data_IF_087882813267
#
_entry.id   IF_087882813267
#
_cell.length_a   1.000
_cell.length_b   1.000
_cell.length_c   1.000
_cell.angle_alpha   90.00
_cell.angle_beta   90.00
_cell.angle_gamma   90.00
#
_symmetry.space_group_name_H-M   'P 1'
#
loop_
_entity.id
_entity.type
_entity.pdbx_description
1 polymer ?
#
# COMPACT_ATOMS: atom_id res chain seq x y z
N UNK A 1 -4.96 22.47 7.56
CA UNK A 1 -5.83 22.94 6.66
C UNK A 1 -5.83 22.26 5.33
N UNK A 2 -6.91 21.89 4.73
CA UNK A 2 -6.86 21.03 3.46
C UNK A 2 -6.89 21.59 2.53
N UNK A 3 -6.25 21.91 1.68
CA UNK A 3 -6.37 22.71 0.26
C UNK A 3 -6.89 22.09 -1.27
N UNK A 4 -7.95 22.26 -1.57
CA UNK A 4 -8.29 21.24 -2.67
C UNK A 4 -8.37 22.23 -4.31
N UNK A 5 -7.50 21.08 -4.84
CA UNK A 5 -6.84 21.77 -6.14
C UNK A 5 -7.57 20.33 -7.30
N UNK A 6 -8.25 21.12 -8.15
CA UNK A 6 -9.38 19.97 -8.97
C UNK A 6 -8.49 20.02 -10.53
N UNK A 7 -8.42 19.30 -11.06
CA UNK A 7 -7.77 18.85 -12.27
C UNK A 7 -9.04 17.90 -13.26
N UNK A 8 -9.09 18.74 -14.04
CA UNK A 8 -10.15 18.82 -15.41
C UNK A 8 -11.33 19.17 -14.97
N UNK A 9 -12.67 19.20 -15.97
CA UNK A 9 -13.68 19.95 -15.55
C UNK A 9 -14.64 19.16 -15.01
N UNK A 10 -14.51 18.90 -13.15
CA UNK A 10 -15.57 18.80 -12.48
C UNK A 10 -16.43 20.29 -12.09
N UNK A 11 -17.62 19.80 -11.93
CA UNK A 11 -18.77 20.81 -11.59
C UNK A 11 -18.60 21.04 -9.74
N UNK A 12 -18.61 22.50 -9.99
CA UNK A 12 -17.90 23.25 -8.11
C UNK A 12 -18.90 22.59 -7.26
N UNK A 13 -20.14 22.63 -7.65
CA UNK A 13 -21.13 21.40 -6.61
C UNK A 13 -20.37 20.14 -6.03
N UNK A 14 -20.38 19.27 -6.88
CA UNK A 14 -19.26 18.19 -6.59
C UNK A 14 -18.31 18.05 -5.99
N UNK A 15 -17.48 18.59 -6.65
CA UNK A 15 -15.85 19.40 -5.87
C UNK A 15 -16.31 19.63 -4.51
N UNK A 16 -17.13 20.49 -4.09
CA UNK A 16 -17.07 20.68 -2.77
C UNK A 16 -17.80 20.25 -1.79
N UNK A 17 -18.87 19.06 -2.19
CA UNK A 17 -19.34 18.02 -1.75
C UNK A 17 -18.11 17.31 -1.51
N UNK A 18 -17.18 16.33 -2.45
CA UNK A 18 -16.16 15.83 -2.20
C UNK A 18 -15.23 16.05 -0.80
N UNK A 19 -14.87 17.59 -0.80
CA UNK A 19 -14.08 18.56 -0.02
C UNK A 19 -15.03 17.99 1.32
N UNK A 20 -16.09 18.59 1.57
CA UNK A 20 -16.86 18.40 2.69
C UNK A 20 -16.46 17.41 3.32
N UNK A 21 -16.82 16.26 3.06
CA UNK A 21 -16.28 14.90 2.87
C UNK A 21 -14.84 14.04 3.43
N UNK A 22 -14.27 14.39 2.82
CA UNK A 22 -12.41 14.56 3.10
C UNK A 22 -12.32 14.96 4.57
N UNK A 23 -12.65 16.64 4.56
CA UNK A 23 -12.80 17.53 5.62
C UNK A 23 -13.54 17.05 6.49
N UNK A 24 -14.64 16.25 6.55
CA UNK A 24 -15.21 15.70 7.93
C UNK A 24 -14.54 13.90 8.31
N UNK A 25 -14.37 13.43 7.38
CA UNK A 25 -12.94 12.02 7.76
C UNK A 25 -11.55 12.92 8.76
N UNK A 26 -11.33 13.94 7.75
CA UNK A 26 -10.13 14.24 8.40
C UNK A 26 -10.14 15.08 9.74
N UNK A 27 -11.05 15.81 10.14
CA UNK A 27 -11.43 16.29 11.47
C UNK A 27 -11.73 15.27 12.64
N UNK A 28 -12.32 14.03 12.15
CA UNK A 28 -12.39 12.73 12.64
C UNK A 28 -11.00 12.02 13.15
N UNK A 29 -10.12 12.17 12.37
CA UNK A 29 -8.65 12.04 12.99
C UNK A 29 -7.98 12.63 13.79
N UNK A 30 -8.21 14.01 14.55
CA UNK A 30 -7.85 14.98 15.17
C UNK A 30 -6.74 14.87 14.71
N UNK A 31 -6.55 16.18 13.33
CA UNK A 31 -5.34 16.24 12.12
C UNK A 31 -4.31 17.50 12.95
N UNK A 32 -3.07 17.47 12.68
CA UNK A 32 -2.25 18.38 12.32
C UNK A 32 -1.59 17.87 11.70
N UNK A 33 -0.99 18.14 10.63
CA UNK A 33 -0.92 19.73 9.75
C UNK A 33 -1.57 19.57 8.14
N UNK A 34 -1.68 20.78 7.50
CA UNK A 34 -1.93 20.71 5.82
C UNK A 34 -1.87 20.01 4.91
N UNK A 35 -2.61 19.60 4.60
CA UNK A 35 -2.41 18.63 3.42
C UNK A 35 -3.28 18.92 1.81
N UNK A 36 -3.01 18.74 0.31
CA UNK A 36 -3.47 18.95 -0.76
C UNK A 36 -4.32 17.66 -0.69
N UNK A 37 -5.54 18.21 -1.64
CA UNK A 37 -6.25 17.01 -2.45
C UNK A 37 -6.15 17.62 -3.96
N UNK A 38 -5.77 16.67 -4.74
CA UNK A 38 -5.73 16.89 -5.99
C UNK A 38 -7.03 15.78 -6.76
N UNK A 39 -7.98 16.23 -7.43
CA UNK A 39 -9.11 15.70 -7.71
C UNK A 39 -9.14 15.09 -9.76
N UNK A 40 -8.95 13.71 -9.71
CA UNK A 40 -8.63 13.67 -11.27
C UNK A 40 -10.02 13.20 -11.84
N UNK A 41 -10.95 14.13 -12.87
CA UNK A 41 -12.21 13.85 -13.31
C UNK A 41 -11.97 12.91 -14.59
N UNK A 42 -10.93 12.44 -15.20
CA UNK A 42 -10.70 11.48 -15.92
C UNK A 42 -9.50 10.96 -16.20
N UNK A 43 -9.49 9.81 -16.71
CA UNK A 43 -8.26 9.10 -16.92
C UNK A 43 -6.92 9.41 -17.35
N UNK A 44 -6.82 10.84 -18.26
CA UNK A 44 -6.19 11.39 -18.73
C UNK A 44 -5.68 12.30 -17.82
N UNK A 45 -6.14 13.38 -17.24
CA UNK A 45 -6.10 14.15 -16.26
C UNK A 45 -5.03 13.28 -15.03
N UNK A 46 -5.63 12.35 -14.75
CA UNK A 46 -4.78 11.77 -14.00
C UNK A 46 -3.32 10.71 -14.34
N UNK A 47 -3.64 10.61 -15.65
CA UNK A 47 -1.75 10.07 -16.38
C UNK A 47 -1.16 11.25 -16.20
N UNK A 48 -1.64 12.18 -16.98
CA UNK A 48 -0.97 13.75 -17.04
C UNK A 48 -0.64 14.36 -15.73
N UNK A 49 -0.86 14.26 -14.39
CA UNK A 49 -0.65 14.82 -12.87
C UNK A 49 0.32 13.53 -12.80
N UNK A 50 0.40 12.35 -12.72
CA UNK A 50 0.95 11.19 -12.11
C UNK A 50 2.57 11.73 -12.79
N UNK A 51 2.27 11.73 -14.97
CA UNK A 51 3.44 12.00 -15.49
C UNK A 51 4.29 13.40 -15.07
N UNK A 52 3.62 14.35 -14.58
CA UNK A 52 4.06 15.35 -14.47
C UNK A 52 4.55 15.47 -12.79
N UNK A 53 4.53 14.45 -11.87
CA UNK A 53 4.65 14.25 -10.36
C UNK A 53 6.20 13.72 -10.68
N UNK A 54 5.91 12.65 -11.25
CA UNK A 54 6.92 11.68 -11.69
C UNK A 54 8.43 12.47 -12.18
N UNK A 55 8.21 13.23 -13.28
CA UNK A 55 9.38 14.01 -13.78
C UNK A 55 9.75 15.02 -12.68
N UNK A 56 9.17 15.52 -11.70
CA UNK A 56 9.22 16.77 -10.65
C UNK A 56 10.30 15.89 -9.59
N UNK A 57 9.52 14.88 -9.25
CA UNK A 57 10.22 13.81 -8.43
C UNK A 57 11.60 13.52 -9.01
N UNK A 58 12.14 13.23 -10.11
CA UNK A 58 12.96 12.43 -11.27
C UNK A 58 13.99 13.87 -10.99
N UNK A 59 13.66 14.90 -11.12
CA UNK A 59 14.27 16.34 -11.22
C UNK A 59 14.67 16.91 -9.98
N UNK A 60 14.13 16.50 -9.08
CA UNK A 60 14.69 17.30 -7.57
C UNK A 60 15.42 15.96 -7.18
N UNK A 61 15.10 14.70 -6.95
CA UNK A 61 15.79 13.63 -6.09
C UNK A 61 16.60 12.78 -6.93
N UNK A 62 16.77 12.22 -7.93
CA UNK A 62 17.00 11.42 -9.25
C UNK A 62 16.46 10.22 -8.44
N UNK A 63 14.99 9.85 -8.37
CA UNK A 63 14.63 8.61 -8.08
C UNK A 63 13.15 8.61 -9.20
N UNK A 64 13.36 7.52 -9.25
CA UNK A 64 12.01 6.87 -10.31
C UNK A 64 10.93 6.50 -9.40
N UNK A 65 9.62 6.70 -9.26
CA UNK A 65 9.04 6.14 -8.42
C UNK A 65 7.77 4.94 -9.77
N UNK A 66 7.63 3.79 -8.72
CA UNK A 66 7.53 2.73 -10.23
C UNK A 66 5.78 3.16 -9.79
N UNK A 67 5.52 3.85 -11.51
CA UNK A 67 3.98 4.33 -11.41
C UNK A 67 2.92 3.49 -11.83
N UNK A 68 3.43 1.89 -12.11
CA UNK A 68 3.04 1.12 -12.14
C UNK A 68 2.02 0.46 -10.56
N UNK A 69 2.25 0.89 -9.45
CA UNK A 69 1.81 1.09 -8.14
C UNK A 69 0.64 1.85 -8.43
N UNK A 70 0.42 3.15 -9.03
CA UNK A 70 -0.81 4.21 -8.51
C UNK A 70 -1.71 3.81 -9.91
N UNK A 71 -2.16 3.20 -9.79
CA UNK A 71 -3.36 2.99 -11.12
C UNK A 71 -4.58 3.70 -11.37
N UNK A 72 -5.06 4.04 -12.12
CA UNK A 72 -6.21 4.77 -12.45
C UNK A 72 -7.64 3.71 -11.75
N UNK A 73 -7.33 3.01 -11.77
CA UNK A 73 -8.22 1.57 -10.95
C UNK A 73 -8.60 1.74 -9.45
N UNK A 74 -7.57 2.65 -8.76
CA UNK A 74 -7.94 2.71 -7.56
C UNK A 74 -8.49 4.15 -6.91
N UNK A 75 -9.52 4.26 -5.92
CA UNK A 75 -9.71 5.55 -6.00
C UNK A 75 -9.39 6.33 -4.92
N UNK A 76 -8.46 6.39 -4.67
CA UNK A 76 -7.44 7.38 -4.45
C UNK A 76 -6.11 6.60 -3.41
N UNK A 77 -5.05 7.79 -3.91
CA UNK A 77 -3.78 7.28 -2.93
C UNK A 77 -3.38 8.48 -2.69
N UNK A 78 -2.49 8.17 -1.84
CA UNK A 78 -1.93 9.39 -1.11
C UNK A 78 -0.14 9.11 -1.15
N UNK A 79 0.77 10.67 -1.82
CA UNK A 79 1.93 10.73 -1.44
C UNK A 79 2.33 11.96 -0.75
N UNK A 80 3.12 11.81 -0.33
CA UNK A 80 4.04 12.51 0.15
C UNK A 80 5.65 13.00 -0.35
N UNK A 81 5.52 12.80 -1.65
CA UNK A 81 7.24 12.61 -2.34
C UNK A 81 7.81 14.42 -2.25
N UNK A 82 6.55 15.65 -1.57
CA UNK A 82 6.65 16.64 -1.44
C UNK A 82 6.64 17.15 -0.61
N UNK A 83 7.05 18.65 0.32
CA UNK A 83 6.52 19.24 1.35
C UNK A 83 5.04 19.08 1.71
N UNK A 84 4.45 19.06 0.88
CA UNK A 84 2.93 19.21 1.36
C UNK A 84 1.78 17.84 0.89
N UNK A 85 1.86 17.18 1.49
CA UNK A 85 1.32 15.08 1.47
C UNK A 85 -0.21 16.06 0.63
N UNK A 86 -0.22 14.90 -0.30
CA UNK A 86 -1.16 14.89 -1.10
C UNK A 86 -2.01 13.67 -1.76
N UNK A 87 -3.34 13.95 -1.65
CA UNK A 87 -4.47 12.64 -1.69
C UNK A 87 -4.84 12.99 -3.13
N UNK A 88 -4.32 11.94 -4.14
CA UNK A 88 -4.89 12.09 -5.42
C UNK A 88 -6.39 10.82 -5.59
N UNK A 89 -7.41 12.00 -5.80
CA UNK A 89 -9.04 11.06 -6.26
C UNK A 89 -9.38 11.10 -7.46
N UNK A 90 -9.33 9.41 -7.58
CA UNK A 90 -10.01 9.19 -8.71
C UNK A 90 -11.82 9.56 -8.93
N UNK A 91 -12.52 10.92 -9.58
CA UNK A 91 -13.70 11.06 -8.95
C UNK A 91 -14.58 9.99 -9.91
N UNK A 92 -14.61 9.58 -10.99
CA UNK A 92 -15.00 8.50 -11.47
C UNK A 92 -15.32 7.27 -10.74
N UNK A 93 -14.32 6.98 -10.30
CA UNK A 93 -14.22 5.95 -8.81
C UNK A 93 -15.03 6.04 -7.75
N UNK A 94 -14.82 7.32 -7.40
CA UNK A 94 -15.21 7.84 -6.16
C UNK A 94 -16.96 8.04 -6.24
N UNK A 95 -17.17 8.30 -7.70
CA UNK A 95 -19.08 8.63 -7.71
C UNK A 95 -19.58 7.44 -7.81
N UNK A 96 -18.67 6.19 -8.44
CA UNK A 96 -19.51 4.95 -8.89
C UNK A 96 -19.30 4.29 -8.07
N UNK A 97 -18.66 4.43 -6.58
CA UNK A 97 -18.08 3.27 -5.80
C UNK A 97 -19.03 3.17 -4.33
N UNK A 98 -19.40 2.25 -3.97
CA UNK A 98 -19.85 1.82 -2.48
C UNK A 98 -19.87 3.11 -1.55
N UNK A 99 -20.48 3.62 -1.16
CA UNK A 99 -20.55 4.20 0.40
C UNK A 99 -19.71 3.93 0.80
N UNK A 100 -19.39 3.00 1.70
CA UNK A 100 -18.55 2.17 2.44
C UNK A 100 -16.91 2.16 1.98
N UNK A 101 -17.12 1.30 0.53
CA UNK A 101 -15.60 1.63 0.23
C UNK A 101 -15.03 2.43 0.16
N UNK A 102 -15.91 3.88 -0.77
CA UNK A 102 -15.45 4.93 -0.90
C UNK A 102 -14.89 6.16 0.52
N UNK A 103 -15.75 5.65 1.57
CA UNK A 103 -15.10 6.10 3.33
C UNK A 103 -13.83 5.57 3.55
N UNK A 104 -14.05 3.88 3.59
CA UNK A 104 -12.66 3.14 4.20
C UNK A 104 -11.67 3.92 3.44
N UNK A 105 -11.41 4.28 2.00
CA UNK A 105 -10.60 4.18 1.23
C UNK A 105 -9.78 5.47 1.44
N UNK A 106 -10.72 6.74 1.36
CA UNK A 106 -10.57 7.75 1.87
C UNK A 106 -10.11 7.80 3.41
N UNK A 107 -10.60 7.01 4.11
CA UNK A 107 -9.92 6.95 5.83
C UNK A 107 -8.47 6.48 5.57
N UNK A 108 -8.56 5.15 5.20
CA UNK A 108 -6.85 4.94 4.74
C UNK A 108 -5.82 6.10 4.40
N UNK A 109 -6.29 6.81 3.16
CA UNK A 109 -5.17 8.23 2.39
C UNK A 109 -5.61 8.66 3.59
N UNK A 110 -6.37 9.77 4.30
CA UNK A 110 -6.41 10.36 4.79
C UNK A 110 -5.46 9.97 6.38
N UNK A 111 -5.16 9.03 6.81
CA UNK A 111 -4.56 8.40 7.64
C UNK A 111 -3.30 8.24 7.76
N UNK A 112 -2.98 7.87 6.20
CA UNK A 112 -1.25 7.95 5.64
C UNK A 112 -1.23 9.36 5.57
N UNK A 113 -1.80 10.67 5.04
CA UNK A 113 -1.21 11.73 5.26
C UNK A 113 -0.75 12.58 6.49
N UNK A 114 -1.88 11.73 7.52
CA UNK A 114 -1.41 12.10 9.03
C UNK A 114 -0.18 11.62 9.59
N UNK A 115 0.07 10.37 8.89
CA UNK A 115 0.85 9.36 9.79
C UNK A 115 2.44 9.70 9.02
N UNK A 116 2.42 9.62 8.20
CA UNK A 116 3.28 9.61 6.84
C UNK A 116 3.75 10.77 5.74
N UNK A 117 4.06 12.14 7.00
CA UNK A 117 3.88 13.15 6.08
C UNK A 117 5.04 13.78 5.34
N UNK A 118 6.47 12.56 5.73
CA UNK A 118 7.60 13.82 5.27
C UNK A 118 8.08 12.86 4.03
N UNK A 119 8.55 13.56 3.08
CA UNK A 119 9.10 12.93 2.06
C UNK A 119 10.16 11.69 2.33
N UNK A 120 11.29 11.78 3.53
CA UNK A 120 11.88 10.76 3.50
C UNK A 120 11.47 9.74 4.37
N UNK A 121 9.81 9.49 4.26
CA UNK A 121 9.11 8.38 4.80
C UNK A 121 8.68 7.44 3.30
N UNK A 122 8.51 8.15 1.96
CA UNK A 122 8.34 8.09 0.86
C UNK A 122 9.35 7.52 -0.45
N UNK A 123 10.70 8.65 -0.14
CA UNK A 123 11.52 8.92 -1.25
C UNK A 123 12.76 7.86 -0.05
N UNK A 124 12.91 6.18 0.02
CA UNK A 124 14.14 5.46 0.56
C UNK A 124 14.44 4.92 -0.26
N UNK A 125 15.98 5.33 -0.55
CA UNK A 125 16.80 4.57 -1.10
C UNK A 125 16.84 2.85 -0.93
N UNK A 126 16.95 2.14 -2.09
CA UNK A 126 17.13 0.89 -2.22
C UNK A 126 18.30 -0.22 -0.76
N UNK A 127 18.34 -0.83 -0.24
CA UNK A 127 19.30 -1.28 0.91
C UNK A 127 20.56 -1.65 0.11
N UNK A 128 21.74 -1.68 0.14
CA UNK A 128 22.72 -2.72 -0.75
C UNK A 128 22.30 -4.06 -0.42
N UNK A 129 21.45 -4.82 0.42
CA UNK A 129 21.86 -6.22 0.62
C UNK A 129 20.13 -6.39 -0.03
N UNK A 130 19.51 -5.40 -0.32
CA UNK A 130 18.73 -5.71 -1.55
C UNK A 130 19.24 -5.38 -2.80
N UNK A 131 20.26 -4.58 -3.20
CA UNK A 131 20.36 -4.66 -4.76
C UNK A 131 21.46 -5.64 -4.93
N UNK A 132 21.96 -6.35 -3.84
CA UNK A 132 22.29 -7.64 -3.90
C UNK A 132 21.63 -8.93 -4.04
N UNK A 133 20.24 -8.61 -4.27
CA UNK A 133 19.00 -9.94 -5.07
C UNK A 133 19.15 -9.56 -6.95
N UNK A 134 19.95 -8.64 -7.13
CA UNK A 134 20.14 -9.01 -8.58
C UNK A 134 20.91 -9.98 -9.08
N UNK A 135 22.03 -10.23 -7.84
CA UNK A 135 22.85 -10.99 -8.04
C UNK A 135 22.43 -12.73 -7.99
N UNK A 136 21.75 -12.57 -6.35
CA UNK A 136 21.11 -13.42 -5.88
C UNK A 136 19.96 -14.56 -6.40
N UNK A 137 19.40 -13.95 -7.37
CA UNK A 137 17.57 -14.14 -7.67
C UNK A 137 17.74 -14.25 -9.06
N UNK A 138 18.53 -13.18 -9.73
CA UNK A 138 18.41 -12.82 -11.42
C UNK A 138 17.76 -12.01 -11.51
N UNK A 139 17.22 -10.81 -10.75
CA UNK A 139 15.62 -10.13 -10.72
C UNK A 139 16.65 -8.94 -11.52
N UNK A 140 16.15 -8.05 -12.29
CA UNK A 140 17.12 -6.68 -12.52
C UNK A 140 16.54 -5.79 -11.75
N UNK A 141 17.38 -4.62 -12.15
CA UNK A 141 17.04 -3.88 -10.66
C UNK A 141 16.02 -3.27 -10.45
N UNK A 142 15.24 -2.85 -11.77
CA UNK A 142 14.31 -2.02 -11.57
C UNK A 142 12.82 -2.72 -10.59
N UNK A 143 12.98 -4.31 -10.79
CA UNK A 143 12.21 -5.12 -9.97
C UNK A 143 12.09 -5.09 -8.67
N UNK A 144 14.03 -4.94 -8.36
CA UNK A 144 14.47 -4.40 -7.01
C UNK A 144 13.78 -3.73 -6.50
N UNK A 145 14.05 -2.46 -6.73
CA UNK A 145 13.53 -1.06 -6.39
C UNK A 145 12.07 -0.88 -6.35
N UNK A 146 11.31 -1.94 -7.69
CA UNK A 146 9.18 -2.26 -7.22
C UNK A 146 9.30 -3.14 -6.09
N UNK A 147 9.98 -4.21 -6.12
CA UNK A 147 9.58 -4.90 -4.61
C UNK A 147 10.54 -4.71 -3.26
N UNK A 148 10.94 -3.40 -3.04
CA UNK A 148 11.39 -2.79 -1.64
C UNK A 148 10.20 -1.68 -1.70
N UNK A 149 9.94 -1.10 -2.88
CA UNK A 149 8.82 0.24 -2.59
C UNK A 149 7.30 -1.09 -2.07
N UNK A 150 7.43 -1.83 -2.40
CA UNK A 150 6.16 -2.25 -2.27
C UNK A 150 5.95 -3.05 -1.04
N UNK A 151 7.33 -3.46 -0.32
CA UNK A 151 7.57 -3.78 0.99
C UNK A 151 7.20 -2.82 1.90
N UNK A 152 7.98 -1.27 1.60
CA UNK A 152 8.15 -0.19 2.54
C UNK A 152 6.20 0.42 2.19
N UNK A 153 6.12 0.11 1.27
CA UNK A 153 4.07 0.38 1.11
C UNK A 153 3.50 0.04 2.55
N UNK A 154 3.60 -1.66 2.22
CA UNK A 154 3.26 -2.35 3.28
C UNK A 154 3.00 -2.41 4.07
N UNK A 155 4.48 -1.69 4.72
CA UNK A 155 4.64 -1.29 6.34
C UNK A 155 4.03 0.32 6.64
N UNK A 156 3.98 0.73 5.96
CA UNK A 156 3.13 1.75 5.79
C UNK A 156 1.29 1.59 6.11
N UNK A 157 1.26 0.62 5.60
CA UNK A 157 -0.30 0.05 5.61
C UNK A 157 -0.54 -0.21 6.56
N UNK A 158 0.52 -1.28 7.09
CA UNK A 158 0.35 -1.53 8.72
C UNK A 158 0.39 -0.73 9.64
N UNK A 159 1.36 0.07 9.83
CA UNK A 159 1.22 1.27 10.00
C UNK A 159 -0.65 2.36 10.59
N UNK A 160 -0.60 2.56 9.12
CA UNK A 160 -2.06 3.33 8.91
C UNK A 160 -3.53 2.33 9.86
N UNK A 161 -3.41 1.30 9.44
CA UNK A 161 -4.38 0.53 9.88
C UNK A 161 -4.11 0.53 11.45
N UNK A 162 -2.85 0.27 11.94
CA UNK A 162 -2.79 -0.42 13.52
C UNK A 162 -3.00 1.46 14.45
N UNK A 163 -2.86 2.59 13.72
CA UNK A 163 -3.29 3.86 13.92
C UNK A 163 -4.76 3.72 13.91
N UNK A 164 -5.69 3.42 13.22
CA UNK A 164 -6.90 3.19 12.90
C UNK A 164 -7.39 2.59 14.42
N UNK A 165 -6.42 1.79 14.24
CA UNK A 165 -7.33 0.64 15.68
C UNK A 165 -7.06 0.96 17.24
N UNK A 166 -6.05 1.53 17.41
CA UNK A 166 -5.34 2.41 18.54
C UNK A 166 -6.63 3.52 18.73
N UNK A 167 -7.21 3.91 17.84
CA UNK A 167 -7.60 5.39 17.43
C UNK A 167 -9.56 5.12 17.59
N UNK A 168 -9.81 3.56 17.62
CA UNK A 168 -11.43 3.33 17.99
C UNK A 168 -11.76 3.20 16.42
N UNK A 169 -11.04 3.63 15.65
CA UNK A 169 -11.97 3.47 13.84
C UNK A 169 -11.34 2.34 13.17
N UNK A 170 -10.88 1.30 13.83
CA UNK A 170 -10.94 -0.09 12.92
C UNK A 170 -12.03 -0.43 12.22
N UNK A 171 -13.15 -0.54 12.10
CA UNK A 171 -14.19 -0.31 11.65
C UNK A 171 -14.58 -0.35 10.22
N UNK A 172 -13.47 1.57 10.06
CA UNK A 172 -13.66 2.30 8.75
C UNK A 172 -12.57 1.66 7.98
N UNK A 173 -12.04 0.77 8.12
CA UNK A 173 -11.04 0.14 7.20
C UNK A 173 -10.87 -1.50 6.28
N UNK A 174 -12.37 -1.64 7.44
CA UNK A 174 -12.58 -3.19 7.02
C UNK A 174 -13.51 -3.07 5.53
N UNK A 175 -13.95 -1.97 5.17
CA UNK A 175 -14.47 -2.63 3.75
C UNK A 175 -14.07 -2.21 2.59
N UNK A 176 -12.61 -1.46 2.73
CA UNK A 176 -11.68 -1.41 1.54
C UNK A 176 -10.38 -2.44 1.73
N UNK A 177 -10.32 -3.51 3.27
CA UNK A 177 -9.34 -4.26 2.88
C UNK A 177 -10.11 -5.81 2.66
N UNK A 178 -11.64 -5.97 2.89
CA UNK A 178 -12.11 -7.19 2.25
C UNK A 178 -12.19 -6.90 0.67
N UNK A 179 -12.56 -5.87 0.29
CA UNK A 179 -12.06 -5.39 -1.04
C UNK A 179 -10.65 -5.82 -1.62
N UNK A 180 -9.74 -5.31 -0.99
CA UNK A 180 -8.42 -6.07 -1.32
C UNK A 180 -7.90 -7.29 -1.38
N UNK A 181 -8.51 -8.03 -0.20
CA UNK A 181 -8.38 -9.56 -0.22
C UNK A 181 -8.91 -10.21 -1.34
N UNK A 182 -10.30 -9.82 -1.95
CA UNK A 182 -11.20 -10.24 -2.87
C UNK A 182 -10.34 -10.42 -4.01
N UNK A 183 -9.87 -9.44 -4.33
CA UNK A 183 -9.06 -9.07 -5.64
C UNK A 183 -7.71 -9.92 -5.70
N UNK A 184 -6.86 -9.91 -4.45
CA UNK A 184 -6.07 -10.73 -3.78
C UNK A 184 -5.97 -12.37 -4.39
N UNK A 185 -7.78 -12.70 -3.87
CA UNK A 185 -8.02 -13.88 -3.66
C UNK A 185 -8.19 -14.40 -5.32
N UNK A 186 -8.69 -13.61 -6.17
CA UNK A 186 -8.82 -13.78 -7.66
C UNK A 186 -7.63 -13.74 -8.10
N UNK A 187 -6.38 -12.84 -7.60
CA UNK A 187 -5.05 -12.81 -8.41
C UNK A 187 -4.51 -14.15 -8.13
N UNK A 188 -4.35 -14.69 -7.20
CA UNK A 188 -4.09 -15.97 -6.28
C UNK A 188 -4.44 -17.10 -7.13
N UNK A 189 -5.23 -17.10 -8.41
CA UNK A 189 -5.70 -18.68 -8.93
C UNK A 189 -4.60 -18.48 -9.78
N UNK A 190 -4.15 -17.49 -10.29
CA UNK A 190 -2.88 -17.07 -11.63
C UNK A 190 -1.75 -17.18 -11.51
N UNK A 191 -1.20 -17.21 -9.98
CA UNK A 191 -0.19 -17.08 -10.02
C UNK A 191 1.24 -18.35 -10.06
N UNK A 192 -0.13 -19.29 -10.06
CA UNK A 192 0.59 -21.07 -11.03
C UNK A 192 1.03 -20.73 -12.26
N UNK A 193 0.27 -19.87 -13.38
CA UNK A 193 0.60 -19.70 -14.06
C UNK A 193 1.83 -18.71 -14.86
N UNK A 194 2.24 -17.84 -13.60
CA UNK A 194 3.75 -16.76 -13.80
C UNK A 194 4.64 -17.58 -13.16
N UNK A 195 4.75 -18.68 -12.70
CA UNK A 195 6.37 -19.59 -11.98
C UNK A 195 7.14 -19.26 -13.22
N UNK A 196 6.89 -19.15 -14.35
CA UNK A 196 8.07 -19.00 -15.22
C UNK A 196 8.93 -17.68 -15.15
N UNK A 197 8.01 -16.63 -14.97
CA UNK A 197 8.58 -15.33 -15.05
C UNK A 197 9.28 -14.96 -12.88
N UNK A 198 10.45 -14.90 -12.67
CA UNK A 198 10.76 -14.96 -11.31
C UNK A 198 10.84 -13.63 -10.93
N UNK A 199 10.62 -12.38 -11.96
CA UNK A 199 10.32 -11.10 -11.51
C UNK A 199 8.94 -10.13 -10.98
N UNK A 200 8.14 -11.22 -12.17
CA UNK A 200 6.86 -11.01 -11.85
C UNK A 200 6.20 -11.85 -10.66
N UNK A 201 6.88 -13.02 -10.28
CA UNK A 201 6.00 -13.63 -8.98
C UNK A 201 6.84 -13.04 -7.91
N UNK A 202 8.24 -12.51 -7.53
CA UNK A 202 8.53 -11.62 -6.42
C UNK A 202 8.18 -10.58 -6.58
N UNK A 203 7.63 -10.12 -7.53
CA UNK A 203 6.55 -8.87 -7.52
C UNK A 203 5.05 -8.97 -6.66
N UNK A 204 4.59 -10.09 -7.08
CA UNK A 204 3.22 -10.45 -6.69
C UNK A 204 3.23 -10.85 -5.44
N UNK A 205 4.38 -11.48 -4.49
CA UNK A 205 4.58 -11.94 -3.09
C UNK A 205 4.65 -10.54 -2.44
N UNK A 206 5.40 -9.50 -2.89
CA UNK A 206 5.26 -8.51 -2.31
C UNK A 206 4.08 -7.70 -1.88
N UNK A 207 3.75 -7.57 -3.36
CA UNK A 207 1.95 -7.02 -3.02
C UNK A 207 0.93 -8.11 -2.22
N UNK A 208 1.23 -9.20 -2.09
CA UNK A 208 0.19 -9.88 -0.98
C UNK A 208 1.15 -9.82 0.29
N UNK A 209 2.00 -9.72 0.27
CA UNK A 209 2.65 -9.06 1.96
C UNK A 209 1.96 -7.77 2.21
N UNK A 210 2.10 -7.05 1.18
CA UNK A 210 1.35 -5.30 1.76
C UNK A 210 0.07 -5.49 1.99
N UNK A 211 -0.52 -5.90 1.08
CA UNK A 211 -2.13 -6.35 1.67
C UNK A 211 -2.38 -7.13 2.69
N UNK A 212 -1.31 -8.01 2.95
CA UNK A 212 -1.35 -8.90 4.56
C UNK A 212 -0.90 -7.93 5.32
N UNK A 213 -0.26 -7.14 5.12
CA UNK A 213 0.30 -6.17 6.31
C UNK A 213 -0.25 -4.76 6.82
N UNK A 214 -1.74 -4.86 5.64
CA UNK A 214 -2.70 -3.92 6.15
C UNK A 214 -3.41 -4.49 6.94
N UNK A 215 -3.57 -5.65 7.30
CA UNK A 215 -4.58 -6.82 7.77
C UNK A 215 -4.24 -7.38 9.33
N UNK A 216 -2.82 -6.92 9.45
CA UNK A 216 -1.89 -7.72 10.65
C UNK A 216 -2.24 -6.70 12.06
N UNK A 217 -2.63 -5.84 12.21
CA UNK A 217 -3.41 -5.17 13.47
C UNK A 217 -4.68 -5.33 13.46
N UNK A 218 -5.48 -5.67 12.91
CA UNK A 218 -6.92 -6.45 13.36
C UNK A 218 -6.84 -7.39 13.48
N UNK A 219 -6.09 -8.23 13.13
CA UNK A 219 -6.00 -9.79 13.32
C UNK A 219 -5.19 -10.03 14.97
N UNK A 220 -4.61 -9.22 15.30
CA UNK A 220 -3.91 -9.36 16.69
C UNK A 220 -3.69 -7.96 17.42
N UNK A 221 -4.36 -6.94 17.31
CA UNK A 221 -4.29 -5.35 17.87
C UNK A 221 -6.09 -5.57 18.08
N UNK A 222 -6.92 -5.88 17.17
CA UNK A 222 -8.32 -5.27 17.48
C UNK A 222 -9.27 -6.31 18.06
N UNK A 223 -9.75 -6.08 19.42
CA UNK A 223 -10.47 -6.91 19.75
C UNK A 223 -11.95 -7.38 19.13
N UNK A 224 -12.52 -7.25 18.40
CA UNK A 224 -13.55 -7.18 17.32
C UNK A 224 -13.01 -7.82 16.62
N UNK A 225 -12.24 -8.76 16.23
CA UNK A 225 -11.42 -9.72 14.72
C UNK A 225 -12.69 -10.27 14.85
N UNK A 226 -12.95 -10.38 13.50
CA UNK A 226 -14.76 -11.46 12.72
C UNK A 226 -13.95 -12.55 12.43
N UNK A 227 -14.40 -13.63 12.53
CA UNK A 227 -14.06 -14.69 11.82
C UNK A 227 -13.62 -14.82 10.73
N UNK A 228 -14.75 -14.49 10.19
CA UNK A 228 -14.95 -14.22 8.72
C UNK A 228 -13.19 -13.43 7.95
N UNK A 229 -12.40 -12.85 8.96
CA UNK A 229 -11.46 -11.83 8.45
C UNK A 229 -10.27 -13.16 8.55
N UNK A 230 -10.36 -13.61 10.02
CA UNK A 230 -9.56 -14.26 9.67
C UNK A 230 -9.49 -15.94 8.66
N UNK A 231 -10.60 -16.28 8.71
CA UNK A 231 -10.71 -17.13 7.48
C UNK A 231 -10.57 -17.09 6.23
N UNK A 232 -10.49 -15.72 5.94
CA UNK A 232 -10.40 -15.00 4.52
C UNK A 232 -8.37 -14.81 4.27
N UNK A 233 -8.08 -14.65 5.32
CA UNK A 233 -6.89 -14.06 5.54
C UNK A 233 -5.92 -15.69 5.11
N UNK A 234 -6.12 -16.79 6.48
CA UNK A 234 -5.49 -18.00 6.01
C UNK A 234 -5.91 -18.22 5.05
N UNK A 235 -7.31 -18.76 4.03
CA UNK A 235 -7.13 -18.72 2.71
C UNK A 235 -6.42 -18.18 1.65
N UNK A 236 -6.01 -16.89 2.32
CA UNK A 236 -5.08 -16.50 1.24
C UNK A 236 -3.29 -16.94 1.46
N UNK A 237 -3.33 -16.93 2.70
CA UNK A 237 -1.71 -18.07 3.36
C UNK A 237 -1.66 -19.01 2.41
N UNK A 238 -2.79 -19.83 2.77
CA UNK A 238 -3.00 -21.42 2.42
C UNK A 238 -2.19 -21.05 0.43
N UNK A 239 -3.31 -20.56 -0.03
CA UNK A 239 -2.58 -20.45 -1.86
C UNK A 239 -1.53 -20.07 -2.05
N UNK A 240 -0.30 -19.55 -1.55
CA UNK A 240 0.93 -19.31 -1.62
C UNK A 240 1.55 -20.45 -1.29
N UNK A 241 2.94 -20.48 -2.28
CA UNK A 241 3.52 -21.93 -2.69
C UNK A 241 3.56 -21.97 -0.99
N UNK A 242 3.83 -23.52 -0.80
CA UNK A 242 3.90 -23.96 1.01
C UNK A 242 5.02 -23.87 1.34
N UNK A 243 6.44 -23.73 0.65
CA UNK A 243 7.56 -23.31 1.84
C UNK A 243 7.94 -21.82 2.11
N UNK A 244 6.36 -20.37 1.77
CA UNK A 244 6.03 -19.50 2.14
C UNK A 244 5.07 -19.35 3.65
N UNK A 245 3.90 -20.18 3.56
CA UNK A 245 2.86 -20.22 4.19
C UNK A 245 3.07 -20.14 5.36
N UNK A 246 4.47 -20.42 6.00
CA UNK A 246 4.46 -20.24 7.52
C UNK A 246 5.25 -19.26 7.70
N UNK A 247 6.25 -18.66 6.61
CA UNK A 247 7.07 -17.15 6.51
C UNK A 247 6.23 -15.90 6.91
N UNK A 248 5.13 -16.09 6.07
CA UNK A 248 3.96 -15.27 5.97
C UNK A 248 3.18 -15.20 6.87
N UNK A 249 2.98 -16.40 7.50
CA UNK A 249 2.05 -16.12 8.89
C UNK A 249 2.93 -15.72 10.01
N UNK A 250 3.76 -16.17 10.36
CA UNK A 250 4.73 -15.30 11.10
C UNK A 250 5.04 -13.96 10.94
N UNK A 251 5.29 -13.77 9.56
CA UNK A 251 5.48 -12.33 9.62
C UNK A 251 4.11 -11.28 9.92
N UNK A 252 3.05 -11.75 9.54
CA UNK A 252 1.65 -11.19 9.85
C UNK A 252 1.28 -11.23 11.14
N UNK A 253 1.23 -12.28 11.94
CA UNK A 253 0.88 -12.24 13.30
C UNK A 253 1.41 -12.18 14.52
N UNK A 254 3.11 -12.37 13.86
CA UNK A 254 4.02 -12.64 14.84
C UNK A 254 5.29 -10.85 15.40
N UNK A 255 5.56 -11.21 13.84
CA UNK A 255 6.66 -10.39 13.94
C UNK A 255 6.00 -8.43 13.67
N UNK A 256 5.55 -8.69 12.63
CA UNK A 256 4.36 -6.50 12.23
C UNK A 256 3.75 -6.50 13.55
N UNK A 257 3.26 -7.34 14.29
CA UNK A 257 2.51 -6.44 15.75
C UNK A 257 3.80 -5.81 16.66
N UNK A 258 5.38 -6.19 16.65
CA UNK A 258 6.49 -5.87 17.33
C UNK A 258 7.22 -4.64 16.91
N UNK A 259 6.59 -4.36 16.07
CA UNK A 259 7.52 -2.96 14.90
C UNK A 259 7.31 -2.01 16.21
N UNK A 260 8.07 -0.83 16.05
CA UNK A 260 7.76 0.39 16.98
C UNK A 260 6.85 1.51 16.46
N UNK A 261 7.41 2.69 16.59
CA UNK A 261 6.52 3.52 15.95
C UNK A 261 7.86 4.50 14.80
N UNK A 262 8.38 3.76 14.62
CA UNK A 262 9.80 4.63 13.86
C UNK A 262 9.11 3.75 12.56
N UNK A 263 9.30 4.41 11.74
CA UNK A 263 8.56 3.83 10.24
C UNK A 263 9.73 3.56 9.20
N UNK A 264 10.82 4.34 9.44
CA UNK A 264 12.43 3.87 8.59
C UNK A 264 13.01 2.85 9.39
N UNK A 265 12.75 3.12 10.61
CA UNK A 265 13.51 1.71 11.19
C UNK A 265 12.70 0.27 10.75
N UNK A 266 11.26 0.70 10.82
CA UNK A 266 10.62 -0.52 10.69
C UNK A 266 10.55 -1.20 9.53
N UNK A 267 10.50 -0.35 8.39
CA UNK A 267 11.21 -0.78 6.93
C UNK A 267 12.37 -1.24 6.54
N UNK A 268 13.41 -0.72 7.01
CA UNK A 268 14.86 -1.10 7.22
C UNK A 268 14.88 -2.65 8.01
N UNK A 269 13.97 -2.77 9.14
CA UNK A 269 14.38 -4.17 9.83
C UNK A 269 13.60 -5.30 8.98
N UNK A 270 12.19 -4.96 8.61
CA UNK A 270 11.31 -5.60 7.63
C UNK A 270 11.82 -6.34 6.89
N UNK A 271 12.80 -5.12 6.16
CA UNK A 271 13.57 -5.48 4.83
C UNK A 271 14.49 -6.33 5.10
N UNK A 272 15.17 -6.19 5.58
CA UNK A 272 16.06 -7.38 6.40
C UNK A 272 15.64 -8.73 6.86
N UNK A 273 14.37 -8.73 7.38
CA UNK A 273 13.81 -10.21 7.95
C UNK A 273 13.06 -10.80 6.53
N UNK A 274 12.49 -9.73 5.64
CA UNK A 274 12.06 -10.37 4.42
C UNK A 274 13.24 -11.39 3.49
N UNK A 275 14.37 -11.02 3.77
CA UNK A 275 15.76 -11.25 3.09
C UNK A 275 16.39 -12.42 3.49
N UNK A 276 15.83 -12.77 4.98
CA UNK A 276 16.33 -13.72 6.04
C UNK A 276 15.56 -14.79 6.10
N UNK A 277 14.33 -14.46 5.43
CA UNK A 277 12.60 -15.57 5.40
C UNK A 277 12.54 -15.80 4.43
N UNK A 278 11.50 -14.65 3.61
CA UNK A 278 11.10 -14.95 2.19
C UNK A 278 11.71 -15.67 1.09
N UNK A 279 13.30 -14.33 1.24
CA UNK A 279 14.00 -14.87 0.21
C UNK A 279 14.65 -16.06 -0.14
N UNK A 280 14.89 -16.77 0.65
CA UNK A 280 15.32 -18.19 0.97
C UNK A 280 14.28 -19.20 0.09
N UNK A 281 13.06 -18.64 0.92
CA UNK A 281 11.86 -20.10 0.28
C UNK A 281 11.32 -19.13 -0.90
N UNK A 282 11.70 -18.22 -1.38
CA UNK A 282 11.60 -18.17 -2.81
C UNK A 282 12.51 -18.68 -4.03
N UNK A 283 13.80 -18.94 -3.61
CA UNK A 283 15.09 -19.76 -3.91
C UNK A 283 14.67 -20.55 -3.75
N UNK A 284 14.29 -21.66 -2.85
CA UNK A 284 13.77 -22.90 -3.11
C UNK A 284 12.68 -23.30 -3.90
N UNK A 285 11.32 -22.58 -3.61
CA UNK A 285 10.49 -23.02 -4.46
C UNK A 285 10.94 -22.78 -6.03
N UNK A 286 11.71 -21.67 -6.43
CA UNK A 286 12.58 -21.74 -7.71
C UNK A 286 13.29 -23.25 -8.27
N UNK A 287 14.08 -23.86 -6.99
CA UNK A 287 15.14 -24.96 -7.51
C UNK A 287 14.02 -25.93 -7.25
N UNK A 288 12.64 -26.08 -6.91
CA UNK A 288 11.73 -27.33 -7.14
C UNK A 288 10.80 -27.40 -8.32
N UNK A 289 10.82 -26.35 -9.21
CA UNK A 289 10.29 -26.29 -10.24
C UNK A 289 11.43 -26.46 -11.50
N UNK A 290 12.68 -26.83 -11.12
CA UNK A 290 13.46 -27.22 -12.38
C UNK A 290 13.90 -28.56 -12.34
#
# INVERSE_FOLDING_TARGET
>A
MITLDIQGALPYSEGQQLRDKIREIYLMLNPNPDGKLVVCSTKTDYDEYLNQITNNVWEAYRIKIPTILFKWMDLAFYSAWFDVPTIIVNYEKYKKGKKEYVISELTRNITHMIIHRSPSMYIIPTPDDWIDLERRVLLNQATVDTAFYILADGIREFEATRFLVNNHLAEKTIPSIYYKLKLLEKESSIWGEHLESQSLLFTILLNTFRILASVSPLLTIWENVSDKLVDVTDSIIQKLPIYMRNDFKWLIEDFLPRLGNNTIKNINITASIVLSTIVPSFLRMKNSMI
#
